data_IF_763437941626
#
_entry.id   IF_763437941626
#
_cell.length_a   1.000
_cell.length_b   1.000
_cell.length_c   1.000
_cell.angle_alpha   90.00
_cell.angle_beta   90.00
_cell.angle_gamma   90.00
#
_symmetry.space_group_name_H-M   'P 1'
#
loop_
_entity.id
_entity.type
_entity.pdbx_description
1 polymer ?
#
# COMPACT_ATOMS: atom_id res chain seq x y z
N UNK A 1 -13.38 11.09 -10.05
CA UNK A 1 -14.91 11.49 -9.77
C UNK A 1 -15.81 12.80 -10.46
N UNK A 2 -15.17 13.61 -9.42
CA UNK A 2 -15.37 15.64 -9.96
C UNK A 2 -15.06 15.43 -11.04
N UNK A 3 -14.13 15.54 -12.08
CA UNK A 3 -13.86 15.46 -13.42
C UNK A 3 -14.71 14.69 -14.51
N UNK A 4 -15.41 13.73 -14.24
CA UNK A 4 -15.95 12.96 -15.07
C UNK A 4 -17.84 13.51 -14.85
N UNK A 5 -17.98 14.15 -13.76
CA UNK A 5 -19.45 14.64 -13.57
C UNK A 5 -19.12 15.75 -14.54
N UNK A 6 -18.37 16.85 -14.61
CA UNK A 6 -17.35 17.92 -14.71
C UNK A 6 -17.94 17.60 -16.51
N UNK A 7 -17.46 16.94 -17.05
CA UNK A 7 -17.05 16.86 -18.69
C UNK A 7 -18.45 16.04 -19.13
N UNK A 8 -18.77 15.14 -18.49
CA UNK A 8 -19.53 14.09 -19.13
C UNK A 8 -21.47 14.18 -18.39
N UNK A 9 -21.02 14.72 -16.78
CA UNK A 9 -22.23 14.97 -16.23
C UNK A 9 -23.69 15.18 -16.89
N UNK A 10 -23.71 16.01 -17.86
CA UNK A 10 -24.69 16.49 -18.57
C UNK A 10 -25.11 15.75 -20.17
N UNK A 11 -24.37 14.74 -20.54
CA UNK A 11 -24.69 13.92 -21.86
C UNK A 11 -24.99 13.05 -21.34
N UNK A 12 -26.64 12.34 -22.26
CA UNK A 12 -27.58 11.09 -22.35
C UNK A 12 -26.24 10.38 -22.44
N UNK A 13 -26.60 9.03 -21.94
CA UNK A 13 -25.64 7.79 -22.23
C UNK A 13 -25.85 7.49 -23.93
N UNK A 14 -26.81 7.78 -24.70
CA UNK A 14 -26.63 6.77 -25.75
C UNK A 14 -26.03 7.69 -26.52
N UNK A 15 -25.60 8.96 -26.13
CA UNK A 15 -24.38 10.12 -26.93
C UNK A 15 -22.95 9.79 -26.03
N UNK A 16 -22.57 9.10 -25.41
CA UNK A 16 -21.81 8.45 -25.29
C UNK A 16 -21.10 7.69 -26.02
N UNK A 17 -20.79 8.19 -27.34
CA UNK A 17 -20.27 7.02 -28.45
C UNK A 17 -18.57 6.71 -27.98
N UNK A 18 -18.29 5.96 -29.08
CA UNK A 18 -16.44 5.97 -29.33
C UNK A 18 -15.94 7.17 -29.17
N UNK A 19 -16.24 8.22 -30.59
CA UNK A 19 -15.25 9.46 -30.33
C UNK A 19 -15.48 10.25 -29.71
N UNK A 20 -16.47 10.69 -28.93
CA UNK A 20 -16.49 11.64 -27.74
C UNK A 20 -15.98 10.58 -26.39
N UNK A 21 -15.47 9.58 -26.56
CA UNK A 21 -15.37 9.24 -25.44
C UNK A 21 -13.80 9.43 -25.48
N UNK A 22 -13.11 9.26 -27.05
CA UNK A 22 -11.41 8.96 -27.24
C UNK A 22 -11.24 10.87 -26.97
N UNK A 23 -12.33 11.54 -27.26
CA UNK A 23 -11.95 13.17 -27.87
C UNK A 23 -11.67 13.73 -25.85
N UNK A 24 -12.59 12.79 -25.11
CA UNK A 24 -12.36 12.74 -23.48
C UNK A 24 -11.22 12.69 -23.24
N UNK A 25 -11.13 11.56 -23.54
CA UNK A 25 -9.60 10.76 -22.82
C UNK A 25 -8.32 11.70 -23.67
N UNK A 26 -8.44 12.02 -24.79
CA UNK A 26 -7.53 13.08 -24.86
C UNK A 26 -7.85 14.16 -24.72
N UNK A 27 -8.70 15.00 -23.95
CA UNK A 27 -8.70 15.92 -23.21
C UNK A 27 -8.31 16.10 -21.93
N UNK A 28 -8.40 15.06 -21.06
CA UNK A 28 -8.24 14.44 -19.76
C UNK A 28 -6.52 14.49 -20.02
N UNK A 29 -5.81 14.15 -20.84
CA UNK A 29 -4.48 13.45 -20.87
C UNK A 29 -3.77 14.88 -21.17
N UNK A 30 -4.13 15.85 -22.28
CA UNK A 30 -4.19 17.21 -21.92
C UNK A 30 -4.08 18.16 -20.58
N UNK A 31 -4.99 17.78 -19.88
CA UNK A 31 -5.18 18.68 -18.47
C UNK A 31 -4.27 17.66 -17.25
N UNK A 32 -2.75 17.25 -17.88
CA UNK A 32 -2.26 15.68 -16.64
C UNK A 32 -2.55 14.50 -16.09
N UNK A 33 -3.92 14.15 -16.63
CA UNK A 33 -4.03 13.01 -16.25
C UNK A 33 -3.44 12.26 -16.88
N UNK A 34 -2.57 10.93 -15.93
CA UNK A 34 -2.23 9.88 -16.33
C UNK A 34 -2.71 8.82 -16.41
N UNK A 35 -1.91 7.64 -17.75
CA UNK A 35 -2.65 6.38 -18.20
C UNK A 35 -3.82 5.74 -17.49
N UNK A 36 -3.09 5.65 -15.86
CA UNK A 36 -3.92 4.39 -15.08
C UNK A 36 -5.16 5.43 -14.85
N UNK A 37 -5.19 6.74 -14.23
CA UNK A 37 -5.96 7.85 -14.02
C UNK A 37 -7.36 7.38 -15.08
N UNK A 38 -7.15 7.34 -16.55
CA UNK A 38 -7.55 7.41 -17.50
C UNK A 38 -7.94 6.05 -17.63
N UNK A 39 -7.27 5.43 -17.55
CA UNK A 39 -7.62 3.70 -17.54
C UNK A 39 -9.01 3.45 -16.52
N UNK A 40 -9.04 4.25 -15.63
CA UNK A 40 -9.85 4.06 -14.02
C UNK A 40 -10.98 5.04 -14.36
N UNK A 41 -10.96 6.28 -14.96
CA UNK A 41 -12.01 6.90 -15.48
C UNK A 41 -12.97 6.22 -17.12
N UNK A 42 -12.46 5.42 -17.69
CA UNK A 42 -13.08 4.70 -18.95
C UNK A 42 -14.04 3.47 -18.13
N UNK A 43 -13.01 2.90 -17.07
CA UNK A 43 -13.73 1.80 -16.30
C UNK A 43 -14.83 2.40 -15.54
N UNK A 44 -14.95 3.47 -15.25
CA UNK A 44 -16.24 4.44 -14.13
C UNK A 44 -17.13 4.00 -15.66
N UNK A 45 -17.05 4.87 -16.60
CA UNK A 45 -17.75 5.06 -17.45
C UNK A 45 -18.69 3.52 -18.01
N UNK A 46 -17.98 3.01 -18.03
CA UNK A 46 -18.28 1.30 -18.52
C UNK A 46 -19.24 0.91 -17.48
N UNK A 47 -18.73 1.05 -16.46
CA UNK A 47 -19.73 0.48 -15.39
C UNK A 47 -20.70 0.86 -15.00
N UNK A 48 -20.86 2.38 -15.43
CA UNK A 48 -22.08 3.23 -15.46
C UNK A 48 -22.94 2.47 -16.48
N UNK A 49 -22.59 2.66 -17.61
CA UNK A 49 -23.50 2.60 -19.12
C UNK A 49 -24.11 0.87 -18.42
N UNK A 50 -23.22 0.06 -18.16
CA UNK A 50 -23.49 -1.45 -18.23
C UNK A 50 -24.89 -1.68 -16.80
N UNK A 51 -24.83 -0.72 -16.03
CA UNK A 51 -25.23 -0.66 -15.12
C UNK A 51 -26.90 -0.26 -15.92
N UNK A 52 -26.93 0.90 -16.41
CA UNK A 52 -27.54 1.80 -17.00
C UNK A 52 -29.13 0.55 -17.72
N UNK A 53 -27.77 -0.04 -18.75
CA UNK A 53 -29.05 -0.97 -19.11
C UNK A 53 -29.14 -2.22 -18.83
N UNK A 54 -28.68 -2.70 -17.59
CA UNK A 54 -28.71 -3.93 -16.59
C UNK A 54 -30.18 -3.71 -15.46
N UNK A 55 -30.15 -2.76 -15.23
CA UNK A 55 -30.95 -2.24 -13.67
C UNK A 55 -31.68 -1.64 -15.09
N UNK A 56 -31.89 -0.73 -15.37
CA UNK A 56 -32.76 0.38 -16.21
C UNK A 56 -33.49 0.34 -17.07
N UNK A 57 -33.08 -0.66 -17.73
CA UNK A 57 -33.51 -0.99 -19.27
C UNK A 57 -32.85 0.30 -20.53
N UNK A 58 -31.77 0.74 -20.30
CA UNK A 58 -31.92 1.60 -21.23
C UNK A 58 -30.75 1.45 -22.03
N UNK A 59 -31.49 1.44 -23.39
CA UNK A 59 -30.87 1.43 -24.80
C UNK A 59 -29.88 1.51 -24.88
N UNK A 60 -28.84 1.43 -24.40
CA UNK A 60 -27.16 1.65 -24.13
C UNK A 60 -25.67 0.24 -24.71
N UNK A 61 -24.94 0.85 -24.88
CA UNK A 61 -23.92 -0.37 -24.72
C UNK A 61 -22.68 -0.14 -24.55
N UNK A 62 -22.38 -1.13 -23.42
CA UNK A 62 -20.66 -0.61 -23.20
C UNK A 62 -19.92 -1.04 -23.97
N UNK A 63 -20.14 -1.79 -25.15
CA UNK A 63 -18.97 -1.51 -26.55
C UNK A 63 -18.33 -0.38 -26.84
N UNK A 64 -18.56 0.74 -26.94
CA UNK A 64 -18.57 1.99 -27.30
C UNK A 64 -17.16 2.13 -25.98
N UNK A 65 -17.90 2.07 -24.99
CA UNK A 65 -16.40 2.53 -23.81
C UNK A 65 -15.07 1.65 -24.02
N UNK A 66 -15.95 0.29 -24.75
CA UNK A 66 -14.71 -0.42 -24.95
C UNK A 66 -13.21 -0.47 -25.96
N UNK A 67 -14.26 -0.07 -26.81
CA UNK A 67 -14.08 0.23 -28.15
C UNK A 67 -12.96 1.91 -27.94
N UNK A 68 -13.44 2.83 -27.48
CA UNK A 68 -12.79 3.68 -27.18
C UNK A 68 -11.61 3.41 -26.12
N UNK A 69 -11.51 2.51 -24.93
CA UNK A 69 -10.45 2.42 -24.06
C UNK A 69 -9.15 1.66 -25.31
N UNK A 70 -9.32 0.61 -26.06
CA UNK A 70 -8.46 0.25 -27.28
C UNK A 70 -7.88 1.24 -27.82
N UNK A 71 -8.48 2.28 -28.76
CA UNK A 71 -8.35 3.19 -29.27
C UNK A 71 -7.18 4.39 -28.57
N UNK A 72 -7.44 4.37 -27.16
CA UNK A 72 -6.73 5.41 -26.28
C UNK A 72 -5.15 4.83 -25.69
N UNK A 73 -5.35 3.20 -25.49
CA UNK A 73 -4.48 2.38 -25.35
C UNK A 73 -2.98 2.48 -26.48
N UNK A 74 -3.97 2.28 -27.99
CA UNK A 74 -3.06 2.48 -28.77
C UNK A 74 -2.11 3.68 -28.95
N UNK A 75 -3.00 5.20 -28.38
CA UNK A 75 -2.03 6.16 -27.90
C UNK A 75 -1.73 6.53 -27.34
N UNK A 76 -1.06 5.27 -26.55
CA UNK A 76 -0.22 5.48 -24.96
C UNK A 76 -0.74 6.24 -24.19
N UNK A 77 -2.21 6.68 -24.29
CA UNK A 77 -3.24 7.42 -23.04
C UNK A 77 -3.50 6.93 -22.39
N UNK A 78 -3.84 5.48 -21.80
CA UNK A 78 -4.76 4.59 -21.28
C UNK A 78 -3.26 3.84 -21.47
N UNK A 79 -3.17 3.30 -20.32
CA UNK A 79 -2.27 2.16 -19.23
C UNK A 79 -2.23 1.58 -17.68
N UNK A 80 -1.43 0.75 -17.34
CA UNK A 80 -1.35 0.59 -16.52
C UNK A 80 -0.16 1.58 -15.58
N UNK A 81 -0.85 1.47 -14.03
CA UNK A 81 0.13 2.49 -13.14
C UNK A 81 2.35 1.78 -13.69
N UNK A 82 2.92 2.98 -13.44
CA UNK A 82 4.24 2.42 -13.37
C UNK A 82 4.34 2.00 -11.75
N UNK A 83 5.00 0.55 -11.76
CA UNK A 83 5.29 0.20 -10.58
C UNK A 83 6.63 0.78 -9.57
N UNK A 84 6.04 1.21 -8.45
CA UNK A 84 6.58 2.06 -7.64
C UNK A 84 7.77 1.10 -6.76
N UNK A 85 9.19 1.28 -6.91
CA UNK A 85 10.63 0.66 -6.60
C UNK A 85 10.88 1.13 -5.12
N UNK A 86 10.43 2.44 -4.85
CA UNK A 86 11.08 3.71 -3.77
C UNK A 86 10.87 2.59 -2.49
N UNK A 87 11.90 2.67 -1.88
CA UNK A 87 12.00 2.22 -0.55
C UNK A 87 13.08 3.46 0.14
N UNK A 88 12.62 3.65 1.43
CA UNK A 88 13.84 4.67 1.98
C UNK A 88 14.79 4.34 2.36
N UNK A 89 15.81 4.84 2.65
CA UNK A 89 17.34 4.71 2.92
C UNK A 89 16.80 4.45 4.71
N UNK A 90 18.14 3.81 5.54
CA UNK A 90 17.74 4.00 7.01
C UNK A 90 17.81 5.43 7.40
N UNK A 91 18.68 6.12 6.91
CA UNK A 91 19.19 7.63 6.95
C UNK A 91 18.28 8.41 7.28
N UNK A 92 17.44 8.09 5.96
CA UNK A 92 16.05 9.09 5.21
C UNK A 92 14.82 8.70 6.69
N UNK A 93 14.72 7.58 6.61
CA UNK A 93 14.39 6.79 8.40
C UNK A 93 14.45 7.77 9.45
N UNK A 94 15.82 7.63 9.71
CA UNK A 94 16.05 8.09 11.45
C UNK A 94 15.96 9.77 10.87
N UNK A 95 16.47 10.22 10.16
CA UNK A 95 16.32 11.91 9.84
C UNK A 95 14.49 11.86 9.91
N UNK A 96 13.41 11.66 9.29
CA UNK A 96 12.28 11.38 9.47
C UNK A 96 11.92 11.24 10.79
N UNK A 97 11.97 10.51 11.87
CA UNK A 97 11.72 9.83 12.98
C UNK A 97 12.13 11.41 14.19
N UNK A 98 13.44 11.50 13.48
CA UNK A 98 14.13 12.43 14.65
C UNK A 98 13.82 13.88 14.71
N UNK A 99 13.36 14.66 13.00
CA UNK A 99 12.32 16.10 12.73
C UNK A 99 10.94 15.26 13.46
N UNK A 100 10.48 14.52 13.33
CA UNK A 100 9.02 13.96 14.23
C UNK A 100 9.21 13.86 16.04
N UNK A 101 9.95 13.62 15.81
CA UNK A 101 10.56 13.76 17.73
C UNK A 101 10.92 14.94 18.01
N UNK A 102 11.78 15.80 17.46
CA UNK A 102 12.33 17.35 18.10
C UNK A 102 11.06 18.45 17.72
N UNK A 103 10.52 17.92 16.88
CA UNK A 103 9.03 19.36 16.47
C UNK A 103 8.30 19.29 17.37
N UNK A 104 8.32 20.40 18.39
CA UNK A 104 7.33 20.37 19.11
C UNK A 104 5.86 20.73 18.96
N UNK A 105 5.59 21.01 17.45
CA UNK A 105 4.46 21.45 16.79
C UNK A 105 3.92 20.39 16.14
N UNK A 106 4.32 19.24 16.50
CA UNK A 106 3.46 18.42 15.90
C UNK A 106 2.80 17.36 16.96
N UNK A 107 1.40 17.44 16.42
CA UNK A 107 0.49 16.43 17.34
C UNK A 107 0.24 15.00 17.25
N UNK A 108 0.40 14.67 16.15
CA UNK A 108 0.57 13.26 15.41
C UNK A 108 2.03 12.80 15.69
N UNK A 109 1.58 11.49 16.29
CA UNK A 109 2.80 10.81 16.78
C UNK A 109 3.94 10.79 15.76
N UNK A 110 3.73 11.00 14.33
CA UNK A 110 4.67 10.98 13.30
C UNK A 110 5.89 9.78 13.44
N UNK A 111 6.54 9.76 14.53
CA UNK A 111 8.06 9.05 14.59
C UNK A 111 7.35 7.44 14.86
N UNK A 112 6.14 7.73 15.96
CA UNK A 112 5.69 6.10 16.07
C UNK A 112 4.90 5.34 15.41
N UNK A 113 4.28 6.15 14.49
CA UNK A 113 3.74 5.41 13.55
C UNK A 113 4.41 5.41 12.03
N UNK A 114 5.64 6.46 11.71
CA UNK A 114 6.71 5.64 10.76
C UNK A 114 7.05 4.41 11.47
N UNK A 115 8.03 4.23 12.65
CA UNK A 115 8.04 2.61 13.40
C UNK A 115 7.01 1.55 13.25
N UNK A 116 5.84 1.62 13.22
CA UNK A 116 4.72 1.02 13.30
C UNK A 116 3.97 0.43 12.10
N UNK A 117 4.46 1.21 11.25
CA UNK A 117 3.98 1.38 9.53
C UNK A 117 5.31 0.53 8.96
N UNK A 118 6.43 0.45 8.95
CA UNK A 118 7.79 -0.76 8.73
C UNK A 118 7.32 -1.66 9.56
N UNK A 119 7.16 -2.09 11.18
CA UNK A 119 7.28 -3.05 11.70
C UNK A 119 5.72 -4.22 11.52
N UNK A 120 4.67 -3.33 11.10
CA UNK A 120 3.62 -4.22 10.61
C UNK A 120 3.10 -4.06 9.36
N UNK A 121 4.05 -3.53 8.52
CA UNK A 121 3.36 -3.32 7.15
C UNK A 121 2.26 -3.08 6.78
N UNK A 122 1.49 -2.33 7.90
CA UNK A 122 0.02 -1.96 7.88
C UNK A 122 -0.16 -1.08 6.25
N UNK A 123 -1.39 -0.42 5.93
CA UNK A 123 -1.80 0.42 5.02
C UNK A 123 -2.48 1.51 6.49
N UNK A 124 -1.52 2.64 5.68
CA UNK A 124 -1.87 3.71 6.62
C UNK A 124 -3.49 4.18 7.08
N UNK A 125 -4.24 3.56 7.08
CA UNK A 125 -6.07 3.61 7.70
C UNK A 125 -6.10 1.99 8.36
N UNK A 126 -5.21 1.35 7.91
CA UNK A 126 -5.40 0.14 8.67
C UNK A 126 -4.38 0.39 10.13
N UNK A 127 -3.73 1.62 9.99
CA UNK A 127 -2.95 1.93 11.56
C UNK A 127 -3.82 2.90 12.15
N UNK A 128 -4.55 3.29 11.49
CA UNK A 128 -5.37 4.26 12.36
C UNK A 128 -6.76 4.25 12.71
N UNK A 129 -7.21 3.14 12.15
CA UNK A 129 -8.38 2.22 12.53
C UNK A 129 -8.34 1.41 13.85
N UNK A 130 -7.47 0.62 13.98
CA UNK A 130 -7.68 -0.20 15.62
C UNK A 130 -8.22 0.36 16.87
N UNK A 131 -9.02 -0.15 17.33
CA UNK A 131 -9.01 -0.32 19.29
C UNK A 131 -8.37 -0.76 19.72
N UNK A 132 -8.00 -0.41 21.29
CA UNK A 132 -7.50 -1.02 21.96
C UNK A 132 -8.15 -2.51 22.27
N UNK A 133 -9.51 -2.35 22.44
CA UNK A 133 -10.42 -4.29 22.71
C UNK A 133 -10.02 -5.28 21.85
N UNK A 134 -9.25 -4.63 20.05
CA UNK A 134 -8.19 -5.43 19.26
C UNK A 134 -7.25 -5.60 19.68
N UNK A 135 -6.60 -5.20 20.72
CA UNK A 135 -5.25 -6.31 20.50
C UNK A 135 -5.27 -6.60 21.69
N UNK A 136 -5.04 -8.21 21.33
CA UNK A 136 -4.93 -9.00 22.57
C UNK A 136 -3.00 -9.30 23.17
N UNK A 137 -3.46 -8.52 24.46
CA UNK A 137 -2.03 -8.23 25.13
C UNK A 137 -0.96 -9.27 25.34
N UNK A 138 -2.07 -10.81 25.25
CA UNK A 138 -1.03 -11.86 25.80
C UNK A 138 -0.24 -12.60 24.76
N UNK A 139 -1.02 -12.87 23.03
CA UNK A 139 -0.48 -12.87 21.88
C UNK A 139 0.57 -12.05 21.02
N UNK A 140 -0.11 -10.71 21.95
CA UNK A 140 0.95 -9.82 20.53
C UNK A 140 0.24 -9.75 19.73
N UNK A 141 -0.61 -9.37 19.03
CA UNK A 141 -1.34 -9.30 18.37
C UNK A 141 -2.39 -7.73 18.03
N UNK A 142 -3.11 -8.31 17.04
CA UNK A 142 -4.04 -6.57 16.69
C UNK A 142 -4.67 -7.11 15.56
N UNK A 143 -6.12 -7.05 15.65
CA UNK A 143 -7.04 -7.69 14.93
C UNK A 143 -6.94 -6.05 13.80
N UNK A 144 -7.25 -6.22 12.77
CA UNK A 144 -7.34 -5.52 12.03
C UNK A 144 -9.11 -5.45 11.10
N UNK A 145 -10.01 -5.16 11.63
CA UNK A 145 -11.59 -5.03 10.77
C UNK A 145 -11.59 -5.53 9.54
N UNK A 146 -12.51 -5.99 8.63
CA UNK A 146 -12.88 -5.61 7.54
C UNK A 146 -11.34 -5.18 6.51
N UNK A 147 -10.54 -5.95 6.48
CA UNK A 147 -9.34 -5.82 5.16
C UNK A 147 -9.80 -5.77 4.50
N UNK A 148 -9.05 -4.72 3.44
CA UNK A 148 -9.17 -4.75 2.14
C UNK A 148 -8.86 -5.47 1.12
N UNK A 149 -10.14 -6.62 0.79
CA UNK A 149 -9.97 -7.95 -0.16
C UNK A 149 -10.45 -7.76 -1.23
N UNK A 150 -10.30 -7.95 -2.55
CA UNK A 150 -11.04 -7.77 -3.92
C UNK A 150 -12.29 -9.22 -3.91
N UNK A 151 -11.92 -9.72 -3.46
CA UNK A 151 -12.90 -11.08 -3.47
C UNK A 151 -13.90 -11.12 -2.44
N UNK A 152 -13.91 -10.77 -0.97
CA UNK A 152 -14.67 -10.70 -0.32
C UNK A 152 -14.67 -9.17 0.59
N UNK A 153 -15.78 -8.35 0.83
CA UNK A 153 -15.36 -6.91 0.67
C UNK A 153 -16.19 -7.12 2.60
N UNK A 154 -16.53 -7.94 3.09
CA UNK A 154 -17.33 -7.71 4.49
C UNK A 154 -16.64 -9.24 5.19
N UNK A 155 -16.33 -8.42 6.56
CA UNK A 155 -15.97 -9.77 7.24
C UNK A 155 -14.88 -10.40 7.57
N UNK A 156 -13.86 -9.66 6.56
CA UNK A 156 -12.36 -9.82 6.04
C UNK A 156 -11.37 -9.61 7.53
N UNK A 157 -11.39 -9.93 8.79
CA UNK A 157 -11.03 -9.37 9.83
C UNK A 157 -9.76 -10.45 10.04
N UNK A 158 -8.74 -9.83 9.87
CA UNK A 158 -6.84 -10.15 10.23
C UNK A 158 -6.35 -10.02 11.46
N UNK A 159 -5.90 -11.02 12.11
CA UNK A 159 -4.63 -10.98 12.79
C UNK A 159 -3.31 -10.59 12.54
N UNK A 160 -2.91 -10.05 12.62
CA UNK A 160 -1.30 -9.24 12.47
C UNK A 160 -0.88 -9.19 13.89
N UNK A 161 0.27 -9.86 13.96
CA UNK A 161 1.34 -10.29 14.91
C UNK A 161 2.37 -8.82 14.99
N UNK A 162 2.77 -8.63 16.07
CA UNK A 162 3.29 -7.65 16.30
C UNK A 162 4.73 -7.74 16.62
N UNK A 163 5.45 -7.51 15.39
CA UNK A 163 7.07 -8.33 15.15
C UNK A 163 7.89 -7.34 15.81
N UNK A 164 9.25 -7.88 15.63
CA UNK A 164 10.48 -6.61 15.51
C UNK A 164 11.52 -7.12 14.80
N UNK A 165 10.68 -7.61 13.53
CA UNK A 165 11.67 -8.63 12.74
C UNK A 165 11.99 -7.43 11.30
N UNK A 166 11.88 -6.15 11.36
CA UNK A 166 12.03 -5.01 10.88
C UNK A 166 13.30 -4.32 11.06
N UNK A 167 13.42 -3.92 12.11
CA UNK A 167 14.35 -3.45 13.04
C UNK A 167 13.59 -2.33 13.59
N UNK A 168 12.11 -2.29 13.54
CA UNK A 168 11.72 -1.77 14.92
C UNK A 168 10.78 -2.83 15.37
N UNK A 169 10.70 -2.61 16.79
CA UNK A 169 9.51 -3.64 17.52
C UNK A 169 8.07 -2.74 17.70
N UNK A 170 6.99 -3.42 17.02
CA UNK A 170 5.98 -2.89 16.71
C UNK A 170 5.30 -3.51 18.17
N UNK A 171 5.87 -4.09 18.53
CA UNK A 171 5.07 -4.04 20.15
C UNK A 171 5.39 -2.81 21.55
N UNK A 172 6.81 -2.46 21.20
CA UNK A 172 7.45 -1.13 22.14
C UNK A 172 6.21 -0.18 21.71
N UNK A 173 6.34 -0.20 20.31
CA UNK A 173 5.64 1.21 20.14
C UNK A 173 3.44 1.59 20.71
N UNK A 174 3.40 -0.24 20.47
CA UNK A 174 2.03 -0.71 20.87
C UNK A 174 1.92 -0.01 22.57
N UNK A 175 3.16 -0.72 22.92
CA UNK A 175 3.20 -0.21 24.48
C UNK A 175 3.25 1.10 24.52
N UNK A 176 3.92 1.97 24.53
CA UNK A 176 3.87 3.58 23.99
C UNK A 176 3.20 3.92 24.12
N UNK A 177 2.42 3.75 22.95
CA UNK A 177 0.96 4.14 22.70
C UNK A 177 -0.31 3.98 23.72
N UNK A 178 -0.23 3.01 24.11
CA UNK A 178 -0.87 2.57 25.68
C UNK A 178 -0.78 3.68 26.39
N UNK A 179 0.54 3.68 26.98
CA UNK A 179 0.54 4.42 28.34
C UNK A 179 0.01 5.86 27.40
N UNK A 180 0.09 6.41 26.39
CA UNK A 180 -0.61 8.12 25.74
C UNK A 180 -1.91 7.77 25.68
N UNK A 181 -2.39 7.06 25.33
CA UNK A 181 -3.85 6.81 25.10
C UNK A 181 -4.69 6.20 26.43
N UNK A 182 -4.09 6.15 27.25
CA UNK A 182 -4.42 5.13 28.67
C UNK A 182 -5.11 3.73 28.25
N UNK A 183 -4.89 3.32 27.51
CA UNK A 183 -5.72 2.26 26.52
C UNK A 183 -7.28 2.47 26.57
N UNK A 184 -7.62 3.73 25.60
CA UNK A 184 -8.97 3.67 25.94
C UNK A 184 -9.13 4.37 24.13
N UNK A 185 -9.93 3.90 23.73
CA UNK A 185 -10.50 4.53 21.97
C UNK A 185 -9.54 3.39 21.44
N UNK A 186 -8.80 4.34 20.27
CA UNK A 186 -7.83 4.16 18.79
C UNK A 186 -6.14 3.84 19.21
N UNK A 187 -5.99 2.69 19.29
CA UNK A 187 -3.80 3.17 19.26
C UNK A 187 -3.48 4.38 18.96
N UNK A 188 -3.63 4.78 17.48
CA UNK A 188 -4.06 5.67 16.33
C UNK A 188 -4.80 7.03 16.58
N UNK A 189 -5.36 7.38 17.71
CA UNK A 189 -6.53 8.61 17.35
C UNK A 189 -6.11 9.60 16.41
N UNK A 190 -5.63 9.22 14.97
CA UNK A 190 -5.69 10.49 14.52
C UNK A 190 -6.39 10.26 12.64
N UNK A 191 -6.90 10.82 11.84
CA UNK A 191 -7.16 10.37 10.21
C UNK A 191 -5.70 10.71 9.60
N UNK A 192 -6.17 9.26 9.23
CA UNK A 192 -5.44 8.73 8.10
C UNK A 192 -4.68 9.68 7.11
N UNK A 193 -5.51 10.68 6.72
CA UNK A 193 -4.94 11.84 5.34
C UNK A 193 -4.08 12.87 5.90
N UNK A 194 -4.64 12.92 7.27
CA UNK A 194 -3.40 14.17 8.03
C UNK A 194 -2.35 13.56 8.50
N UNK A 195 -2.58 12.24 8.89
CA UNK A 195 -0.72 11.56 8.93
C UNK A 195 -0.15 11.09 7.55
N UNK A 196 -0.86 11.23 6.38
CA UNK A 196 -0.02 11.23 5.49
C UNK A 196 -0.02 12.72 4.52
N UNK A 197 -0.41 13.72 4.87
CA UNK A 197 -0.27 15.47 5.16
C UNK A 197 0.92 15.87 5.83
N UNK A 198 0.92 15.49 6.96
CA UNK A 198 2.00 15.47 7.68
C UNK A 198 3.71 14.30 7.18
N UNK A 199 3.44 13.44 6.60
CA UNK A 199 4.94 12.89 6.14
C UNK A 199 5.03 13.57 4.64
N UNK A 200 4.16 14.09 4.16
CA UNK A 200 4.56 14.34 2.89
C UNK A 200 5.31 15.90 2.94
N UNK A 201 5.12 16.83 4.21
CA UNK A 201 5.63 17.99 4.57
C UNK A 201 6.67 18.07 5.36
N UNK A 202 6.73 16.72 6.03
CA UNK A 202 8.48 16.00 6.56
C UNK A 202 9.02 15.71 5.57
N UNK A 203 8.99 15.35 4.47
CA UNK A 203 9.77 15.17 3.15
C UNK A 203 10.11 15.94 2.40
N UNK A 204 9.19 16.78 2.62
CA UNK A 204 9.39 17.93 1.74
C UNK A 204 10.50 19.13 2.61
N UNK A 205 10.22 19.44 3.86
CA UNK A 205 10.97 20.34 4.28
C UNK A 205 12.48 19.47 4.54
N UNK A 206 12.62 18.21 5.03
CA UNK A 206 13.58 17.35 4.96
C UNK A 206 14.66 17.08 2.96
N UNK A 207 13.65 17.80 2.04
CA UNK A 207 14.15 17.61 0.69
C UNK A 207 14.27 15.93 0.44
N UNK A 208 13.41 15.06 0.86
CA UNK A 208 13.20 13.59 0.82
C UNK A 208 12.51 13.78 -0.44
N UNK A 209 13.05 13.07 -1.48
CA UNK A 209 12.74 13.40 -2.74
C UNK A 209 11.86 11.94 -2.93
N UNK A 210 10.61 12.04 -3.60
CA UNK A 210 9.58 10.77 -4.36
C UNK A 210 9.53 10.03 -3.35
N UNK A 211 9.53 10.44 -1.56
CA UNK A 211 8.89 9.65 -1.05
C UNK A 211 7.47 9.66 -0.27
N UNK A 212 6.46 8.32 -0.53
CA UNK A 212 5.22 8.51 0.06
C UNK A 212 4.87 7.70 1.32
N UNK A 213 3.99 7.88 2.20
CA UNK A 213 4.25 6.92 3.30
C UNK A 213 3.59 5.18 3.09
N UNK A 214 3.07 5.15 1.95
CA UNK A 214 2.92 3.91 1.37
C UNK A 214 4.21 2.74 0.75
N UNK A 215 4.93 3.93 0.91
CA UNK A 215 6.77 3.27 0.62
C UNK A 215 7.19 2.61 2.31
N UNK A 216 6.63 2.90 3.02
CA UNK A 216 7.11 2.34 4.31
C UNK A 216 6.42 0.93 4.55
N UNK A 217 5.30 0.77 4.13
CA UNK A 217 4.88 -0.66 3.96
C UNK A 217 5.79 -1.88 2.93
N UNK A 218 6.32 -0.71 1.87
CA UNK A 218 7.20 -1.24 0.70
C UNK A 218 8.60 -1.61 1.45
N UNK A 219 9.06 -1.04 2.42
CA UNK A 219 10.32 -0.88 2.82
C UNK A 219 10.04 -2.31 4.11
N UNK A 220 9.01 -2.31 4.80
CA UNK A 220 8.16 -3.29 5.69
C UNK A 220 8.81 -4.36 5.43
N UNK A 221 8.20 -4.96 3.91
CA UNK A 221 7.68 -6.40 3.35
C UNK A 221 8.96 -6.57 3.07
N UNK A 222 9.82 -5.65 2.54
CA UNK A 222 11.18 -6.08 1.83
C UNK A 222 12.22 -6.60 3.36
N UNK A 223 12.37 -5.55 4.35
CA UNK A 223 12.79 -6.16 5.50
C UNK A 223 12.18 -7.71 6.09
N UNK A 224 11.19 -7.76 5.79
CA UNK A 224 10.69 -9.76 6.23
C UNK A 224 11.01 -10.37 5.92
N UNK A 225 11.16 -9.87 4.12
CA UNK A 225 12.43 -10.89 3.22
C UNK A 225 13.77 -11.53 3.51
N UNK A 226 14.38 -9.67 3.40
CA UNK A 226 15.44 -9.51 4.20
C UNK A 226 16.01 -10.85 5.74
N UNK A 227 14.92 -10.61 6.65
CA UNK A 227 15.11 -11.31 8.23
C UNK A 227 14.76 -13.00 7.44
N UNK A 228 14.08 -13.29 6.37
CA UNK A 228 14.43 -14.61 6.46
C UNK A 228 12.93 -14.92 5.92
N UNK A 229 11.99 -14.52 5.99
CA UNK A 229 10.94 -15.05 6.38
C UNK A 229 10.01 -15.45 5.00
N UNK A 230 9.81 -16.27 4.66
CA UNK A 230 9.23 -17.46 3.44
C UNK A 230 8.02 -16.52 3.23
N UNK A 231 7.56 -16.45 2.16
CA UNK A 231 6.83 -15.81 1.46
C UNK A 231 4.87 -15.77 1.80
N UNK A 232 4.55 -17.03 2.10
CA UNK A 232 3.12 -17.52 3.34
C UNK A 232 3.71 -16.42 3.75
N UNK A 233 4.64 -16.79 4.90
CA UNK A 233 4.96 -15.76 6.47
C UNK A 233 4.83 -14.16 6.47
N UNK A 234 5.58 -13.77 5.34
CA UNK A 234 5.23 -12.15 4.67
C UNK A 234 3.51 -11.94 4.09
N UNK A 235 3.04 -13.24 3.37
CA UNK A 235 1.59 -12.63 3.00
C UNK A 235 0.45 -12.71 4.13
N UNK A 236 1.34 -13.44 5.68
CA UNK A 236 0.34 -13.57 6.18
C UNK A 236 0.20 -12.26 7.12
N UNK A 237 1.59 -11.94 6.97
CA UNK A 237 1.90 -10.40 8.05
C UNK A 237 0.97 -9.32 7.25
N UNK A 238 1.52 -8.96 5.91
CA UNK A 238 1.27 -8.00 5.14
C UNK A 238 -0.50 -8.13 4.67
N UNK A 239 -0.76 -9.21 4.87
CA UNK A 239 -2.43 -9.48 4.29
C UNK A 239 -2.76 -9.50 2.67
N UNK A 240 -1.67 -9.31 1.98
CA UNK A 240 -1.31 -10.01 0.46
C UNK A 240 -1.95 -11.19 0.30
N UNK A 241 -3.56 -11.35 -0.67
CA UNK A 241 -4.08 -12.57 -1.04
C UNK A 241 -3.90 -13.15 -2.25
N UNK A 242 -2.89 -12.49 -2.75
CA UNK A 242 -2.18 -12.76 -4.50
C UNK A 242 -0.86 -12.55 -4.54
N UNK A 243 -0.20 -13.74 -3.72
CA UNK A 243 1.59 -13.54 -4.04
C UNK A 243 2.10 -13.54 -5.01
N UNK A 244 1.52 -13.18 -6.18
CA UNK A 244 2.64 -11.89 -7.76
C UNK A 244 2.63 -11.04 -7.45
N UNK A 245 1.87 -10.34 -6.43
CA UNK A 245 2.00 -8.93 -5.40
C UNK A 245 3.38 -9.04 -4.62
N UNK A 246 3.79 -9.98 -4.37
CA UNK A 246 5.07 -10.12 -3.48
C UNK A 246 5.99 -10.33 -3.81
N UNK A 247 6.22 -10.78 -5.61
CA UNK A 247 6.95 -11.56 -6.23
C UNK A 247 8.49 -10.37 -6.67
N UNK A 248 7.79 -9.03 -6.83
CA UNK A 248 8.80 -7.77 -6.61
C UNK A 248 10.02 -7.78 -5.50
N UNK A 249 9.59 -8.55 -4.05
CA UNK A 249 10.05 -7.99 -3.02
C UNK A 249 10.71 -9.34 -2.73
N UNK A 250 11.20 -10.75 -3.91
CA UNK A 250 11.45 -12.17 -3.84
C UNK A 250 12.53 -11.96 -4.99
N UNK A 251 13.07 -10.62 -4.62
CA UNK A 251 14.88 -10.53 -5.61
C UNK A 251 15.69 -11.70 -5.30
N UNK A 252 15.55 -13.02 -4.85
CA UNK A 252 16.46 -13.67 -4.95
C UNK A 252 17.31 -14.19 -5.83
N UNK A 253 18.80 -13.63 -5.46
CA UNK A 253 20.04 -13.75 -5.75
C UNK A 253 20.61 -14.83 -5.93
N UNK A 254 21.22 -15.90 -6.62
CA UNK A 254 21.87 -16.95 -6.47
C UNK A 254 22.74 -16.68 -5.63
N UNK A 255 23.33 -16.01 -5.34
CA UNK A 255 24.43 -15.77 -4.03
C UNK A 255 23.80 -16.10 -2.53
N UNK A 256 22.31 -15.54 -2.52
CA UNK A 256 21.50 -16.03 -1.69
C UNK A 256 21.37 -17.08 -0.97
N UNK A 257 21.35 -17.92 -2.12
CA UNK A 257 21.26 -19.49 -1.61
C UNK A 257 22.43 -20.15 -1.56
N UNK A 258 23.44 -19.62 -1.92
CA UNK A 258 24.70 -20.28 -1.73
C UNK A 258 25.39 -19.61 0.03
N UNK A 259 24.64 -18.59 0.42
CA UNK A 259 24.67 -18.38 1.40
C UNK A 259 24.16 -19.35 2.35
N UNK A 260 22.69 -19.70 2.25
CA UNK A 260 22.13 -20.57 2.83
C UNK A 260 22.64 -22.20 3.06
N UNK A 261 23.57 -22.49 2.10
CA UNK A 261 24.06 -23.68 1.83
C UNK A 261 25.32 -23.61 2.99
N UNK A 262 26.17 -22.77 2.60
CA UNK A 262 27.03 -22.39 3.98
C UNK A 262 26.91 -22.36 4.99
N UNK A 263 25.80 -21.99 5.70
CA UNK A 263 25.70 -21.24 7.01
C UNK A 263 25.13 -23.10 7.34
N UNK A 264 25.16 -23.73 6.64
CA UNK A 264 24.27 -25.80 7.35
C UNK A 264 25.51 -26.27 7.17
N UNK A 265 27.04 -25.88 6.44
CA UNK A 265 27.87 -26.52 6.55
C UNK A 265 28.68 -26.15 7.65
N UNK A 266 29.63 -27.25 7.98
CA UNK A 266 30.60 -27.04 8.74
C UNK A 266 31.92 -26.40 8.47
N UNK A 267 32.53 -25.48 9.17
CA UNK A 267 33.85 -24.49 8.40
C UNK A 267 34.52 -25.93 7.90
N UNK A 268 35.24 -24.99 6.98
CA UNK A 268 36.65 -25.86 6.75
C UNK A 268 37.15 -26.76 8.21
N UNK A 269 37.51 -26.07 8.99
CA UNK A 269 38.14 -26.59 9.98
C UNK A 269 38.01 -27.53 10.59
N UNK A 270 36.44 -27.12 10.80
CA UNK A 270 35.37 -28.47 11.93
C UNK A 270 35.59 -30.04 10.62
N UNK A 271 35.52 -29.98 9.56
CA UNK A 271 35.33 -30.72 8.50
C UNK A 271 36.64 -31.18 8.25
N UNK A 272 38.08 -30.53 8.41
CA UNK A 272 39.10 -31.27 8.57
C UNK A 272 39.33 -31.96 10.22
N UNK A 273 39.10 -31.79 10.80
CA UNK A 273 38.84 -32.09 12.53
C UNK A 273 38.02 -33.21 12.38
N UNK A 274 37.16 -33.60 11.35
CA UNK A 274 36.31 -34.62 11.44
C UNK A 274 36.78 -35.82 10.51
N UNK A 275 37.71 -35.39 9.19
CA UNK A 275 38.81 -36.72 8.25
C UNK A 275 39.93 -37.02 9.01
N UNK A 276 40.27 -36.55 10.44
CA UNK A 276 41.59 -37.04 11.19
C UNK A 276 40.95 -37.59 12.54
#
# INVERSE_FOLDING_TARGET
MASLKTELGSVKLPALNRERLIEFGRKRAKQGAGPATLAIDLSFIRTIITHAAAVHGVEVSAEEARLARVALSHLNLVGKSKERDRRPTQDELDELIEYFETNRRQFIPMGRIVRFAVATTLRQEEICKPEWPLVDMKKRLVVIQDRKDPRNKDGNDQKVPLLNLTGYDAWEVVLQQRIVTRGYGRIFPHNHRSVSAAFTRACDELKIEDLHFHDLRHEGTSRLFEAGLPIEKVALVTGHKDWRQLQRYTNLKVEDLLKLQYAQQPSMEEFIKMLA
#
